data_IF_287349508239
#
_entry.id   IF_287349508239
#
_cell.length_a   1.000
_cell.length_b   1.000
_cell.length_c   1.000
_cell.angle_alpha   90.00
_cell.angle_beta   90.00
_cell.angle_gamma   90.00
#
_symmetry.space_group_name_H-M   'P 1'
#
loop_
_entity.id
_entity.type
_entity.pdbx_description
1 polymer ?
#
# COMPACT_ATOMS: atom_id res chain seq x y z
N UNK A 1 -1.03 -22.99 -3.94
CA UNK A 1 -1.39 -22.23 -5.11
C UNK A 1 -2.18 -20.89 -4.71
N UNK A 2 -3.02 -20.64 -3.92
CA UNK A 2 -3.66 -19.16 -3.35
C UNK A 2 -3.06 -18.80 -2.20
N UNK A 3 -2.67 -19.07 -1.26
CA UNK A 3 -1.92 -19.18 -0.30
C UNK A 3 -0.43 -18.44 -0.55
N UNK A 4 -0.11 -19.05 -1.42
CA UNK A 4 1.71 -18.67 -1.85
C UNK A 4 1.39 -17.73 -3.24
N UNK A 5 0.27 -17.68 -3.64
CA UNK A 5 0.48 -16.37 -4.53
C UNK A 5 0.14 -14.92 -3.95
N UNK A 6 -0.82 -15.67 -2.83
CA UNK A 6 -1.33 -13.95 -1.62
C UNK A 6 0.34 -13.48 -0.87
N UNK A 7 0.81 -14.71 -0.59
CA UNK A 7 2.36 -14.52 -0.02
C UNK A 7 3.25 -14.05 -1.26
N UNK A 8 3.21 -14.40 -1.99
CA UNK A 8 4.31 -13.74 -3.51
C UNK A 8 3.75 -12.09 -3.61
N UNK A 9 2.53 -11.79 -3.87
CA UNK A 9 2.07 -10.51 -4.21
C UNK A 9 1.93 -10.18 -2.46
N UNK A 10 1.95 -10.40 -1.76
CA UNK A 10 2.01 -9.57 -0.56
C UNK A 10 3.85 -8.98 -0.67
N UNK A 11 4.76 -9.87 -0.98
CA UNK A 11 6.36 -9.24 -0.43
C UNK A 11 6.22 -8.32 -1.89
N UNK A 12 5.34 -8.47 -3.05
CA UNK A 12 5.61 -7.65 -4.52
C UNK A 12 5.03 -6.44 -4.29
N UNK A 13 3.79 -6.14 -3.48
CA UNK A 13 3.26 -5.22 -2.64
C UNK A 13 3.75 -4.41 -1.90
N UNK A 14 4.40 -4.61 -1.05
CA UNK A 14 5.27 -4.27 -0.02
C UNK A 14 6.48 -3.27 -0.58
N UNK A 15 7.28 -3.92 -1.82
CA UNK A 15 8.70 -3.66 -2.17
C UNK A 15 7.99 -2.86 -3.51
N UNK A 16 6.71 -2.74 -3.85
CA UNK A 16 6.18 -1.50 -4.59
C UNK A 16 6.05 -0.25 -3.71
N UNK A 17 5.27 -0.36 -2.63
CA UNK A 17 4.97 0.76 -1.46
C UNK A 17 6.03 1.20 -1.16
N UNK A 18 7.70 0.41 -1.11
CA UNK A 18 8.73 0.76 -0.57
C UNK A 18 9.37 1.87 -1.91
N UNK A 19 9.36 0.74 -2.86
CA UNK A 19 10.06 1.45 -3.91
C UNK A 19 9.35 2.82 -4.25
N UNK A 20 8.14 3.22 -4.23
CA UNK A 20 7.51 4.46 -4.66
C UNK A 20 7.69 5.37 -3.34
N UNK A 21 7.65 5.10 -2.70
CA UNK A 21 7.90 5.56 -1.52
C UNK A 21 9.85 6.57 -1.40
N UNK A 22 10.35 5.39 -2.04
CA UNK A 22 12.17 6.02 -2.07
C UNK A 22 12.08 6.66 -3.25
N UNK A 23 11.48 7.00 -4.58
CA UNK A 23 11.22 7.46 -5.73
C UNK A 23 10.69 9.36 -5.17
N UNK A 24 9.17 8.60 -4.69
CA UNK A 24 9.10 10.23 -4.15
C UNK A 24 9.80 10.87 -3.06
N UNK A 25 10.70 9.88 -2.38
CA UNK A 25 11.55 11.24 -1.55
C UNK A 25 12.83 11.59 -2.43
N UNK A 26 13.37 10.68 -3.60
CA UNK A 26 14.38 11.04 -4.52
C UNK A 26 13.78 11.82 -5.85
N UNK A 27 12.29 12.32 -6.32
CA UNK A 27 11.54 13.19 -6.91
C UNK A 27 11.62 14.59 -6.39
N UNK A 28 11.49 14.72 -5.11
CA UNK A 28 10.72 15.73 -4.21
C UNK A 28 12.50 16.68 -3.87
N UNK A 29 13.65 15.77 -3.82
CA UNK A 29 14.78 15.99 -3.34
C UNK A 29 15.82 17.01 -4.61
N UNK A 30 14.71 16.07 -5.59
CA UNK A 30 15.96 16.55 -7.53
C UNK A 30 14.64 17.83 -7.61
N UNK A 31 13.37 18.19 -7.27
CA UNK A 31 12.84 19.57 -7.07
C UNK A 31 13.70 20.76 -6.48
N UNK A 32 13.82 20.00 -5.54
CA UNK A 32 14.20 21.51 -4.87
C UNK A 32 15.86 22.24 -4.92
N UNK A 33 16.76 20.90 -5.50
CA UNK A 33 17.94 20.99 -5.87
C UNK A 33 17.81 21.62 -7.13
N UNK A 34 16.42 21.19 -8.36
CA UNK A 34 16.72 22.03 -10.07
C UNK A 34 16.11 23.39 -9.39
N UNK A 35 15.16 23.57 -8.56
CA UNK A 35 14.60 24.90 -8.19
C UNK A 35 15.71 26.32 -7.89
N UNK A 36 16.72 25.40 -6.82
CA UNK A 36 17.85 26.20 -6.59
C UNK A 36 18.64 26.73 -7.62
N UNK A 37 18.95 25.47 -8.45
CA UNK A 37 19.72 25.73 -9.53
C UNK A 37 19.38 26.49 -10.68
N UNK A 38 17.96 27.14 -10.84
CA UNK A 38 17.29 27.51 -11.91
C UNK A 38 16.62 26.67 -12.81
N UNK A 39 17.08 25.24 -12.63
CA UNK A 39 16.75 24.64 -13.68
C UNK A 39 15.39 24.18 -14.34
N UNK A 40 14.62 25.48 -15.03
CA UNK A 40 13.07 24.96 -15.12
C UNK A 40 12.56 23.99 -15.71
N UNK A 41 13.42 23.16 -16.71
CA UNK A 41 13.28 21.80 -17.22
C UNK A 41 13.46 20.67 -15.83
N UNK A 42 14.25 20.78 -15.42
CA UNK A 42 14.57 19.95 -14.82
C UNK A 42 13.48 19.85 -13.65
N UNK A 43 13.05 20.75 -13.12
CA UNK A 43 11.92 21.08 -12.16
C UNK A 43 10.83 20.74 -12.48
N UNK A 44 10.40 20.58 -13.47
CA UNK A 44 9.02 20.61 -14.45
C UNK A 44 9.06 18.61 -14.80
N UNK A 45 9.97 18.15 -15.33
CA UNK A 45 9.95 16.62 -14.86
C UNK A 45 10.72 15.83 -13.92
N UNK A 46 10.70 16.00 -12.70
CA UNK A 46 10.78 15.80 -11.13
C UNK A 46 9.41 15.82 -10.81
N UNK A 47 8.61 17.09 -11.22
CA UNK A 47 7.34 17.03 -10.65
C UNK A 47 6.37 16.46 -11.47
N UNK A 48 6.34 15.91 -12.54
CA UNK A 48 5.79 14.65 -13.57
C UNK A 48 6.08 13.52 -12.76
N UNK A 49 7.29 13.10 -12.99
CA UNK A 49 7.26 11.87 -12.12
C UNK A 49 7.17 11.69 -10.32
N UNK A 50 7.46 12.77 -9.55
CA UNK A 50 6.95 12.78 -8.14
C UNK A 50 5.41 12.64 -8.31
N UNK A 51 4.59 13.06 -9.25
CA UNK A 51 3.24 13.10 -9.44
C UNK A 51 2.48 11.33 -10.00
N UNK A 52 3.33 10.81 -10.77
CA UNK A 52 3.31 9.52 -10.87
C UNK A 52 3.27 8.35 -10.63
N UNK A 53 4.30 8.47 -9.34
CA UNK A 53 4.58 8.01 -8.16
C UNK A 53 3.58 8.08 -6.90
N UNK A 54 3.03 9.15 -6.76
CA UNK A 54 1.69 9.55 -5.86
C UNK A 54 0.95 8.61 -6.17
N UNK A 55 0.29 8.39 -7.25
CA UNK A 55 -0.28 8.65 -8.31
C UNK A 55 -0.70 6.68 -8.26
N UNK A 56 0.51 6.21 -7.83
CA UNK A 56 0.43 4.97 -8.12
C UNK A 56 0.52 4.17 -6.46
N UNK A 57 1.34 5.06 -5.81
CA UNK A 57 0.40 4.91 -4.30
C UNK A 57 -0.88 5.28 -4.14
N UNK A 58 -1.19 5.64 -4.52
CA UNK A 58 -3.16 6.16 -4.30
C UNK A 58 -3.81 4.80 -4.76
N UNK A 59 -3.32 4.46 -6.06
CA UNK A 59 -3.99 3.09 -7.00
C UNK A 59 -3.70 2.36 -6.02
N UNK A 60 -2.42 2.02 -5.23
CA UNK A 60 -2.10 0.69 -4.61
C UNK A 60 -3.09 0.35 -3.58
N UNK A 61 -3.36 1.69 -2.92
CA UNK A 61 -3.92 1.96 -1.55
C UNK A 61 -5.67 1.59 -1.83
N UNK A 62 -6.05 1.98 -2.88
CA UNK A 62 -7.35 2.13 -3.66
C UNK A 62 -7.81 0.05 -3.53
N UNK A 63 -6.97 -0.06 -4.74
CA UNK A 63 -7.02 -1.33 -4.42
C UNK A 63 -7.31 -2.20 -3.59
N UNK A 64 -6.10 -1.80 -2.33
CA UNK A 64 -5.98 -2.98 -1.31
C UNK A 64 -7.00 -2.28 -0.62
N UNK A 65 -7.81 -1.16 -0.42
CA UNK A 65 -9.30 -1.27 0.45
C UNK A 65 -10.55 -2.18 -0.44
N UNK A 66 -10.06 -2.08 -1.62
CA UNK A 66 -11.36 -2.27 -2.36
C UNK A 66 -11.33 -4.19 -2.06
N UNK A 67 -10.08 -4.68 -2.31
CA UNK A 67 -9.55 -6.32 -2.03
C UNK A 67 -10.17 -6.97 -0.75
N UNK A 68 -9.99 -5.55 0.22
CA UNK A 68 -10.75 -5.92 1.81
C UNK A 68 -11.88 -6.13 1.77
N UNK A 69 -12.37 -5.25 1.37
CA UNK A 69 -14.07 -4.92 1.39
C UNK A 69 -14.10 -5.76 0.99
N UNK A 70 -14.14 -6.23 -0.45
CA UNK A 70 -14.39 -7.54 -1.28
C UNK A 70 -14.79 -8.91 -0.54
N UNK A 71 -13.72 -8.58 0.44
CA UNK A 71 -13.27 -9.74 0.95
C UNK A 71 -14.08 -9.60 2.43
N UNK A 72 -14.57 -9.25 3.08
CA UNK A 72 -15.28 -9.10 4.31
C UNK A 72 -16.89 -9.01 3.33
N UNK A 73 -17.20 -8.69 2.47
CA UNK A 73 -18.66 -9.47 1.99
C UNK A 73 -18.50 -10.97 1.62
N UNK A 74 -17.64 -11.18 1.09
CA UNK A 74 -17.45 -12.57 0.87
C UNK A 74 -17.18 -13.51 2.21
N UNK A 75 -16.87 -13.06 3.39
CA UNK A 75 -16.73 -13.80 4.33
C UNK A 75 -18.47 -13.62 5.49
N UNK A 76 -18.51 -12.53 5.14
CA UNK A 76 -20.42 -12.24 5.44
C UNK A 76 -21.36 -12.75 5.14
N UNK A 77 -21.18 -13.46 3.58
CA UNK A 77 -21.33 -14.51 2.06
C UNK A 77 -21.47 -16.13 3.25
N UNK A 78 -20.27 -16.19 3.07
CA UNK A 78 -20.01 -17.93 3.75
C UNK A 78 -20.67 -17.85 5.04
N UNK A 79 -20.97 -16.83 5.72
CA UNK A 79 -21.13 -16.86 7.12
C UNK A 79 -23.01 -17.14 6.69
N UNK A 80 -23.30 -16.63 6.18
CA UNK A 80 -24.71 -16.86 6.11
C UNK A 80 -25.33 -17.97 5.50
N UNK A 81 -24.53 -18.25 4.39
CA UNK A 81 -24.83 -20.01 3.81
C UNK A 81 -24.30 -21.18 5.04
N UNK A 82 -23.39 -21.24 5.79
CA UNK A 82 -23.18 -21.58 6.87
C UNK A 82 -24.19 -21.80 7.91
N UNK A 83 -25.36 -20.83 7.95
CA UNK A 83 -26.35 -20.93 8.85
C UNK A 83 -27.46 -21.02 8.51
N UNK A 84 -27.44 -20.86 7.10
CA UNK A 84 -29.05 -21.87 6.22
C UNK A 84 -28.66 -23.42 5.76
N UNK A 85 -27.70 -23.62 5.79
CA UNK A 85 -26.87 -24.90 5.12
C UNK A 85 -27.68 -25.81 5.72
N UNK A 86 -28.34 -27.12 5.70
CA UNK A 86 -28.76 -28.49 6.16
C UNK A 86 -28.34 -29.74 6.37
N UNK A 87 -27.27 -29.85 5.25
CA UNK A 87 -26.17 -30.79 5.38
C UNK A 87 -25.31 -30.37 5.86
N UNK A 88 -25.29 -31.01 6.81
CA UNK A 88 -23.96 -31.55 7.70
C UNK A 88 -22.72 -31.44 6.80
N UNK A 89 -22.82 -32.38 6.10
CA UNK A 89 -21.07 -32.35 4.88
C UNK A 89 -21.15 -31.49 4.25
N UNK A 90 -21.63 -30.62 3.35
CA UNK A 90 -21.67 -29.30 2.57
C UNK A 90 -21.28 -27.92 4.00
N UNK A 91 -22.01 -28.03 5.20
CA UNK A 91 -21.92 -27.06 6.28
C UNK A 91 -20.46 -27.22 6.66
N UNK A 92 -19.55 -28.27 7.00
CA UNK A 92 -18.42 -28.52 7.80
C UNK A 92 -17.49 -28.29 6.09
N UNK A 93 -17.80 -28.34 5.24
CA UNK A 93 -16.95 -27.62 4.03
C UNK A 93 -17.07 -26.16 3.62
N UNK A 94 -18.58 -25.62 4.13
CA UNK A 94 -18.26 -24.30 4.12
C UNK A 94 -17.77 -23.95 5.67
N UNK A 95 -17.90 -24.84 6.69
CA UNK A 95 -16.99 -24.04 8.03
C UNK A 95 -15.50 -24.30 7.65
N UNK A 96 -14.55 -24.91 7.12
CA UNK A 96 -13.13 -25.46 7.00
C UNK A 96 -12.97 -24.01 5.67
N UNK A 97 -13.79 -23.68 4.99
CA UNK A 97 -14.03 -22.66 4.07
C UNK A 97 -14.02 -21.46 4.60
N UNK A 98 -14.90 -20.98 5.81
CA UNK A 98 -14.69 -19.67 6.63
C UNK A 98 -13.73 -19.74 7.10
N UNK A 99 -13.44 -20.84 7.78
CA UNK A 99 -11.97 -20.67 8.57
C UNK A 99 -10.61 -20.73 8.03
N UNK A 100 -10.64 -21.03 6.23
CA UNK A 100 -9.28 -20.57 5.59
C UNK A 100 -9.33 -18.92 5.24
N UNK A 101 -10.94 -18.41 4.75
CA UNK A 101 -10.97 -17.28 4.76
C UNK A 101 -10.43 -16.32 6.01
N UNK A 102 -10.98 -16.73 7.36
CA UNK A 102 -10.75 -16.17 8.37
C UNK A 102 -9.40 -16.29 8.96
N UNK A 103 -9.01 -17.21 8.82
CA UNK A 103 -7.50 -17.14 9.11
C UNK A 103 -6.54 -16.10 7.94
N UNK A 104 -7.27 -15.64 7.10
CA UNK A 104 -7.02 -15.35 5.70
C UNK A 104 -6.86 -13.62 5.46
N UNK A 105 -7.67 -13.10 7.06
CA UNK A 105 -8.34 -11.85 7.26
C UNK A 105 -6.97 -10.90 6.06
N UNK A 106 -7.96 -10.03 5.44
CA UNK A 106 -7.20 -9.66 3.99
C UNK A 106 -7.06 -8.16 4.91
N UNK A 107 -6.03 -7.99 5.99
CA UNK A 107 -5.35 -6.92 6.06
C UNK A 107 -3.92 -7.56 5.33
N UNK A 108 -3.63 -6.84 4.28
CA UNK A 108 -2.78 -6.88 3.68
C UNK A 108 -1.82 -5.80 4.26
N UNK A 109 -0.94 -7.00 5.08
CA UNK A 109 0.30 -6.31 6.41
C UNK A 109 1.74 -6.97 5.49
N UNK A 110 2.39 -6.22 5.36
CA UNK A 110 3.32 -5.68 4.87
C UNK A 110 4.67 -6.76 5.54
N UNK A 111 4.91 -8.04 5.50
CA UNK A 111 5.45 -8.95 6.05
C UNK A 111 4.85 -8.98 7.85
N UNK A 112 3.92 -7.96 8.16
CA UNK A 112 3.27 -8.19 9.50
C UNK A 112 4.49 -7.14 10.39
N UNK A 113 5.17 -5.48 9.28
CA UNK A 113 5.53 -4.61 9.68
C UNK A 113 4.49 -3.51 9.77
N UNK A 114 3.30 -3.51 8.98
CA UNK A 114 2.53 -2.28 9.11
C UNK A 114 1.46 -2.78 8.07
N UNK A 115 0.14 -2.95 8.25
CA UNK A 115 -0.55 -2.32 7.32
C UNK A 115 -1.12 -1.83 6.72
N UNK A 116 -1.28 -2.53 4.77
CA UNK A 116 -1.42 -1.43 3.77
C UNK A 116 -2.38 -0.94 3.85
N UNK A 117 -2.84 -0.07 5.19
CA UNK A 117 -3.89 0.90 5.19
C UNK A 117 -3.59 2.34 5.08
N UNK A 118 -4.42 3.54 4.60
CA UNK A 118 -4.07 4.51 4.73
C UNK A 118 -2.96 5.06 5.91
N UNK A 119 -2.94 4.37 7.02
CA UNK A 119 -1.93 4.89 8.02
C UNK A 119 -0.67 5.17 7.75
N UNK A 120 -0.08 4.04 6.87
CA UNK A 120 1.13 4.22 6.10
C UNK A 120 1.47 5.54 5.93
N UNK A 121 0.73 6.08 5.01
CA UNK A 121 1.18 7.14 4.55
C UNK A 121 1.04 9.12 5.46
N UNK A 122 1.00 8.83 6.82
CA UNK A 122 1.54 9.85 7.89
C UNK A 122 2.52 9.73 7.87
N UNK A 123 2.80 8.65 8.73
CA UNK A 123 4.56 8.12 8.85
C UNK A 123 5.29 8.78 7.72
N UNK A 124 5.26 8.17 6.90
CA UNK A 124 5.74 8.37 5.98
C UNK A 124 5.99 9.76 5.42
N UNK A 125 5.20 10.54 5.36
CA UNK A 125 4.97 12.12 5.06
C UNK A 125 5.76 13.07 5.77
N UNK A 126 5.43 12.46 7.26
CA UNK A 126 6.27 13.24 8.55
C UNK A 126 7.76 12.74 8.27
N UNK A 127 8.34 11.67 7.83
CA UNK A 127 9.67 11.38 7.26
C UNK A 127 10.18 12.16 6.25
N UNK A 128 9.07 12.54 4.97
CA UNK A 128 9.56 13.38 3.97
C UNK A 128 9.24 14.61 3.94
N UNK A 129 8.82 15.08 4.99
CA UNK A 129 9.12 16.58 5.52
C UNK A 129 10.27 16.72 6.16
N UNK A 130 10.55 15.90 7.07
CA UNK A 130 11.38 16.22 8.21
C UNK A 130 12.67 16.05 7.11
N UNK A 131 12.95 15.24 6.44
CA UNK A 131 13.90 14.95 5.19
C UNK A 131 14.13 16.19 4.78
N UNK A 132 13.23 16.70 3.59
CA UNK A 132 13.25 17.88 2.94
C UNK A 132 13.60 19.21 4.08
N UNK A 133 13.04 19.33 4.72
CA UNK A 133 14.07 20.34 5.92
C UNK A 133 15.10 20.14 6.03
N UNK A 134 15.51 19.07 6.30
CA UNK A 134 16.91 19.05 6.58
C UNK A 134 17.92 19.37 5.32
N UNK A 135 17.76 19.11 4.12
CA UNK A 135 18.33 18.99 2.60
C UNK A 135 18.02 20.65 2.54
N UNK A 136 16.90 21.88 2.41
CA UNK A 136 16.88 22.79 2.48
C UNK A 136 17.39 23.59 3.50
N UNK A 137 18.08 23.31 4.78
CA UNK A 137 18.70 24.06 5.85
C UNK A 137 20.38 23.66 5.16
N UNK A 138 20.71 22.60 4.96
CA UNK A 138 21.54 22.50 4.01
C UNK A 138 22.30 22.72 3.10
N UNK A 139 21.40 22.96 1.93
CA UNK A 139 21.77 23.93 0.94
C UNK A 139 22.02 25.87 1.48
N UNK A 140 20.97 25.81 2.11
CA UNK A 140 20.97 27.05 2.24
C UNK A 140 21.49 27.78 3.24
N UNK A 141 22.76 26.60 3.82
CA UNK A 141 24.06 27.39 4.87
C UNK A 141 25.08 27.10 3.83
N UNK A 142 25.32 26.82 2.78
CA UNK A 142 26.62 26.50 1.36
C UNK A 142 26.52 28.40 1.02
#
# INVERSE_FOLDING_TARGET
IVREANAFYGDQLLAVVLTAFVCTVISLSAIVIYYLHENVTGTINAGILCSSHISLLLLVAYLSTNVTESADEMVRTVCRLINMETDDELRDQLEEFFLQLSKQKVELSACGFFDLNYQIVTPMAGAITTYMIFLIQFESLK
#
